data_IF_068207711598
#
_entry.id   IF_068207711598
#
_cell.length_a   1.000
_cell.length_b   1.000
_cell.length_c   1.000
_cell.angle_alpha   90.00
_cell.angle_beta   90.00
_cell.angle_gamma   90.00
#
_symmetry.space_group_name_H-M   'P 1'
#
loop_
_entity.id
_entity.type
_entity.pdbx_description
1 polymer ?
#
# COMPACT_ATOMS: atom_id res chain seq x y z
N UNK A 1 -1.40 14.17 12.83
CA UNK A 1 -1.67 13.42 12.18
C UNK A 1 -2.28 12.03 12.74
N UNK A 2 -3.48 11.67 12.78
CA UNK A 2 -4.45 10.65 13.47
C UNK A 2 -3.01 9.39 13.88
N UNK A 3 -2.63 8.81 12.60
CA UNK A 3 -1.61 7.57 12.25
C UNK A 3 -0.24 7.40 12.56
N UNK A 4 0.41 8.57 13.87
CA UNK A 4 1.75 8.38 14.26
C UNK A 4 1.74 7.30 15.39
N UNK A 5 2.50 5.79 14.64
CA UNK A 5 2.16 5.09 15.83
C UNK A 5 1.22 3.65 16.42
N UNK A 6 0.98 3.47 17.66
CA UNK A 6 0.29 1.96 18.02
C UNK A 6 -1.11 3.16 18.50
N UNK A 7 -2.31 2.37 18.21
CA UNK A 7 -3.57 3.32 18.97
C UNK A 7 -3.68 2.41 20.68
N UNK A 8 -3.22 1.07 20.61
CA UNK A 8 -3.05 0.39 21.81
C UNK A 8 -1.76 0.58 22.36
N UNK A 9 -1.40 -0.22 23.88
CA UNK A 9 -0.75 0.16 24.19
C UNK A 9 0.68 -0.82 23.42
N UNK A 10 1.48 -0.53 23.16
CA UNK A 10 2.46 -2.21 22.84
C UNK A 10 2.70 -3.18 23.17
N UNK A 11 2.64 -2.45 24.94
CA UNK A 11 2.72 -3.91 25.80
C UNK A 11 1.75 -5.06 25.76
N UNK A 12 0.10 -4.96 24.93
CA UNK A 12 -1.13 -5.43 24.79
C UNK A 12 -1.01 -6.04 23.52
N UNK A 13 0.06 -6.01 22.79
CA UNK A 13 -0.05 -6.53 21.35
C UNK A 13 0.97 -7.60 21.29
N UNK A 14 0.25 -8.45 20.53
CA UNK A 14 0.96 -9.46 20.52
C UNK A 14 1.96 -9.49 19.44
N UNK A 15 3.26 -10.36 18.76
CA UNK A 15 4.30 -9.73 18.26
C UNK A 15 3.95 -9.94 16.60
N UNK A 16 2.91 -10.95 16.45
CA UNK A 16 2.13 -10.89 15.25
C UNK A 16 0.97 -9.76 14.49
N UNK A 17 0.71 -9.11 15.39
CA UNK A 17 -0.06 -7.82 15.36
C UNK A 17 1.09 -6.77 14.94
N UNK A 18 2.27 -6.61 15.69
CA UNK A 18 3.02 -5.26 15.76
C UNK A 18 3.81 -6.21 14.15
N UNK A 19 4.06 -6.94 13.76
CA UNK A 19 4.68 -7.51 12.58
C UNK A 19 3.86 -6.96 11.39
N UNK A 20 2.12 -7.24 11.47
CA UNK A 20 1.27 -6.56 10.53
C UNK A 20 1.39 -4.90 10.35
N UNK A 21 1.08 -4.12 11.80
CA UNK A 21 1.15 -3.16 11.98
C UNK A 21 2.37 -2.63 11.28
N UNK A 22 3.55 -2.74 11.05
CA UNK A 22 4.98 -2.60 10.62
C UNK A 22 4.99 -2.74 9.10
N UNK A 23 4.51 -4.22 8.42
CA UNK A 23 3.95 -4.40 6.84
C UNK A 23 2.70 -3.11 6.81
N UNK A 24 1.93 -2.87 7.35
CA UNK A 24 0.65 -2.03 7.18
C UNK A 24 1.23 -0.37 6.64
N UNK A 25 2.14 0.01 8.07
CA UNK A 25 2.48 1.05 8.05
C UNK A 25 3.61 1.51 7.14
N UNK A 26 4.37 0.68 6.64
CA UNK A 26 5.42 0.92 5.03
C UNK A 26 4.72 0.86 4.02
N UNK A 27 3.58 0.02 3.83
CA UNK A 27 2.59 0.16 2.74
C UNK A 27 1.97 1.47 2.49
N UNK A 28 1.48 1.77 3.86
CA UNK A 28 0.64 3.40 3.84
C UNK A 28 1.97 4.48 3.02
N UNK A 29 3.06 4.35 3.63
CA UNK A 29 4.39 5.07 3.39
C UNK A 29 4.89 5.28 2.33
N UNK A 30 4.81 3.90 1.46
CA UNK A 30 5.22 3.69 -0.18
C UNK A 30 3.73 4.31 -1.05
N UNK A 31 3.01 3.81 -0.86
CA UNK A 31 1.99 4.71 -1.20
C UNK A 31 1.87 6.03 -1.10
N UNK A 32 1.99 7.09 -0.04
CA UNK A 32 2.09 7.78 -0.18
C UNK A 32 3.61 8.75 -0.69
N UNK A 33 4.49 7.71 -0.79
CA UNK A 33 4.91 8.56 -1.90
C UNK A 33 5.25 8.66 -3.25
N UNK A 34 4.68 7.42 -4.00
CA UNK A 34 3.86 7.41 -5.15
C UNK A 34 3.36 8.70 -5.54
N UNK A 35 2.41 8.85 -4.28
CA UNK A 35 1.03 10.09 -4.87
C UNK A 35 1.83 11.43 -4.22
N UNK A 36 3.16 12.04 -3.58
CA UNK A 36 3.40 12.60 -3.75
C UNK A 36 4.64 12.89 -5.15
N UNK A 37 5.32 11.97 -5.26
CA UNK A 37 6.14 11.60 -6.61
C UNK A 37 5.35 12.31 -7.82
N UNK A 38 4.03 11.25 -8.06
CA UNK A 38 3.46 11.67 -9.33
C UNK A 38 3.10 13.38 -9.07
N UNK A 39 2.47 13.89 -8.07
CA UNK A 39 2.12 15.26 -7.95
C UNK A 39 3.01 16.19 -8.12
N UNK A 40 4.51 15.66 -7.84
CA UNK A 40 5.86 16.73 -8.17
C UNK A 40 6.29 16.46 -9.33
N UNK A 41 5.98 15.20 -10.05
CA UNK A 41 6.43 15.44 -11.23
C UNK A 41 6.01 16.09 -12.25
N UNK A 42 4.26 15.88 -11.81
CA UNK A 42 3.07 16.98 -12.94
C UNK A 42 3.64 18.68 -12.94
N UNK A 43 4.02 19.19 -11.75
CA UNK A 43 4.34 20.48 -11.17
C UNK A 43 5.78 20.68 -11.83
N UNK A 44 6.54 19.64 -12.13
CA UNK A 44 8.27 20.23 -12.14
C UNK A 44 8.19 20.82 -13.45
N UNK A 45 9.30 21.93 -12.92
CA UNK A 45 9.65 22.40 -14.17
C UNK A 45 11.45 22.00 -14.79
N UNK A 46 12.00 21.28 -13.91
CA UNK A 46 13.45 21.17 -15.02
C UNK A 46 13.27 19.61 -15.12
N UNK A 47 13.48 19.33 -16.44
CA UNK A 47 13.18 17.60 -16.91
C UNK A 47 14.33 16.59 -16.24
N UNK A 48 15.56 17.12 -15.65
CA UNK A 48 16.42 16.31 -14.84
C UNK A 48 16.25 15.84 -13.45
N UNK A 49 15.28 16.78 -12.77
CA UNK A 49 14.83 16.11 -11.95
C UNK A 49 13.56 15.66 -12.11
N UNK A 50 12.63 15.70 -12.67
CA UNK A 50 11.37 15.09 -13.35
C UNK A 50 11.81 13.63 -13.83
N UNK A 51 12.68 13.07 -14.54
CA UNK A 51 13.14 12.03 -14.39
C UNK A 51 13.59 11.23 -12.96
N UNK A 52 14.07 11.72 -12.19
CA UNK A 52 14.63 11.23 -10.93
C UNK A 52 13.47 11.18 -10.15
N UNK A 53 12.42 11.99 -10.30
CA UNK A 53 11.13 11.33 -8.85
C UNK A 53 10.21 10.19 -10.15
N UNK A 54 9.99 10.74 -11.06
CA UNK A 54 9.55 9.13 -12.09
C UNK A 54 10.18 8.07 -12.16
N UNK A 55 11.60 8.26 -11.93
CA UNK A 55 12.14 6.91 -11.55
C UNK A 55 12.01 6.43 -9.92
N UNK A 56 11.88 6.90 -8.88
CA UNK A 56 11.72 6.93 -7.43
C UNK A 56 10.08 6.45 -7.77
N UNK A 57 9.07 7.08 -7.98
CA UNK A 57 8.03 7.23 -8.10
C UNK A 57 7.47 4.86 -8.49
N UNK A 58 8.38 4.92 -9.65
CA UNK A 58 7.92 3.76 -9.94
C UNK A 58 8.83 2.60 -9.05
N UNK A 59 9.94 3.03 -8.27
CA UNK A 59 10.48 2.13 -7.39
C UNK A 59 9.56 1.80 -6.34
N UNK A 60 9.22 2.86 -5.98
CA UNK A 60 8.08 2.42 -4.70
C UNK A 60 6.83 1.86 -5.07
N UNK A 61 6.26 1.49 -6.09
CA UNK A 61 5.22 0.57 -6.67
C UNK A 61 5.96 -0.70 -6.56
N UNK A 62 7.33 -0.93 -6.60
CA UNK A 62 7.20 -2.46 -6.04
C UNK A 62 7.74 -2.44 -4.64
N UNK A 63 8.10 -1.52 -4.08
CA UNK A 63 8.22 -1.73 -2.61
C UNK A 63 6.69 -1.93 -2.32
N UNK A 64 6.17 -1.33 -2.34
CA UNK A 64 4.45 -1.70 -2.18
C UNK A 64 3.65 -2.74 -2.82
N UNK A 65 4.37 -3.31 -4.08
CA UNK A 65 3.87 -4.38 -4.39
C UNK A 65 4.49 -6.20 -3.41
N UNK A 66 5.50 -5.75 -2.91
CA UNK A 66 6.48 -6.36 -2.09
C UNK A 66 5.89 -6.89 -0.77
N UNK A 67 5.23 -5.81 -0.21
CA UNK A 67 5.01 -5.57 1.43
C UNK A 67 3.35 -6.11 1.11
N UNK A 68 2.57 -5.66 0.28
CA UNK A 68 1.23 -6.23 -0.01
C UNK A 68 1.15 -7.71 -0.14
N UNK A 69 2.07 -8.25 -0.74
CA UNK A 69 2.38 -9.81 -1.17
C UNK A 69 2.37 -10.21 0.59
N UNK A 70 3.47 -10.15 1.49
CA UNK A 70 4.13 -10.03 2.22
C UNK A 70 2.59 -10.39 3.32
N UNK A 71 1.70 -9.32 3.31
CA UNK A 71 0.22 -9.04 3.98
C UNK A 71 -0.26 -10.01 3.59
N UNK A 72 -0.93 -10.43 2.06
CA UNK A 72 -1.63 -11.63 1.48
C UNK A 72 -1.42 -13.08 1.93
N UNK A 73 -0.23 -13.31 1.88
CA UNK A 73 0.39 -14.76 2.79
C UNK A 73 -0.09 -14.91 4.09
N UNK A 74 -0.63 -13.99 5.00
CA UNK A 74 -0.81 -13.61 6.50
C UNK A 74 -2.05 -13.16 7.01
N UNK A 75 -2.37 -12.62 5.78
CA UNK A 75 -3.98 -12.26 6.08
C UNK A 75 -5.20 -13.15 5.27
N UNK A 76 -5.38 -14.00 5.25
CA UNK A 76 -6.88 -15.31 4.19
C UNK A 76 -7.84 -14.68 4.18
N UNK A 77 -8.20 -13.40 4.75
CA UNK A 77 -9.25 -12.83 4.34
C UNK A 77 -9.46 -11.61 3.50
N UNK A 78 -7.79 -11.37 3.50
CA UNK A 78 -7.05 -9.88 2.82
C UNK A 78 -6.53 -10.88 1.30
N UNK A 79 -6.40 -12.04 1.48
CA UNK A 79 -6.34 -12.60 0.35
C UNK A 79 -7.95 -13.24 -0.37
N UNK A 80 -8.34 -13.69 -0.09
CA UNK A 80 -9.99 -13.73 -0.67
C UNK A 80 -10.33 -12.46 -1.17
N UNK A 81 -10.53 -11.12 -0.96
CA UNK A 81 -10.63 -9.97 -1.31
C UNK A 81 -9.60 -9.66 -2.79
N UNK A 82 -8.54 -9.86 -2.59
CA UNK A 82 -7.32 -9.60 -3.40
C UNK A 82 -7.54 -10.35 -4.72
N UNK A 83 -8.40 -11.51 -4.30
CA UNK A 83 -8.24 -12.57 -5.74
C UNK A 83 -9.57 -12.29 -6.51
N UNK A 84 -10.61 -11.94 -5.81
CA UNK A 84 -12.00 -11.66 -6.34
C UNK A 84 -11.89 -10.24 -7.24
N UNK A 85 -10.72 -9.38 -6.68
CA UNK A 85 -10.96 -8.23 -7.41
C UNK A 85 -9.45 -7.78 -8.16
N UNK A 86 -8.65 -8.57 -8.37
CA UNK A 86 -6.97 -8.46 -8.83
C UNK A 86 -7.35 -9.25 -9.67
N UNK A 87 -6.48 -8.33 -11.32
CA UNK A 87 -6.86 -8.91 -12.56
C UNK A 87 -8.07 -9.48 -13.13
N UNK A 88 -9.04 -8.99 -12.79
CA UNK A 88 -10.43 -8.73 -13.16
C UNK A 88 -10.55 -7.58 -14.17
N UNK A 89 -11.58 -8.10 -15.01
CA UNK A 89 -12.36 -7.02 -15.73
C UNK A 89 -13.84 -6.62 -15.78
N UNK A 90 -14.34 -5.76 -16.02
CA UNK A 90 -15.23 -5.08 -15.70
C UNK A 90 -15.84 -3.84 -14.66
N UNK A 91 -16.72 -4.11 -14.21
CA UNK A 91 -17.08 -2.90 -13.22
C UNK A 91 -16.81 -3.88 -11.46
N UNK A 92 -15.84 -3.12 -10.77
CA UNK A 92 -15.53 -3.58 -9.53
C UNK A 92 -16.74 -2.99 -8.45
N UNK A 93 -17.16 -3.77 -8.00
CA UNK A 93 -18.34 -3.63 -7.15
C UNK A 93 -19.36 -4.45 -6.83
N UNK A 94 -19.51 -5.33 -7.63
CA UNK A 94 -20.78 -5.84 -7.87
C UNK A 94 -20.63 -7.23 -7.59
N UNK A 95 -19.82 -8.14 -6.64
CA UNK A 95 -19.28 -8.98 -6.38
C UNK A 95 -20.62 -9.31 -4.66
N UNK A 96 -21.06 -8.65 -4.27
CA UNK A 96 -21.91 -9.58 -3.27
C UNK A 96 -23.38 -9.57 -3.22
N UNK A 97 -23.47 -10.57 -4.51
CA UNK A 97 -24.89 -11.19 -4.15
C UNK A 97 -24.87 -12.35 -3.21
N UNK A 98 -24.77 -12.35 -1.96
CA UNK A 98 -24.72 -13.44 -1.20
C UNK A 98 -25.52 -14.05 -1.30
N UNK A 99 -25.70 -15.90 -1.84
CA UNK A 99 -26.44 -16.50 -1.21
C UNK A 99 -26.03 -17.18 -0.32
#
# INVERSE_FOLDING_TARGET
MASEGYHEPVAELSDETRDMHRAIVSLMEELEAVDWYNQRVDACKDPELAKILAHNRDEEKEHAAMVLEWIRRRDPKLNDELKDYLFTEGEIGHHHDHD
#
